data_IF_364021891644
#
_entry.id   IF_364021891644
#
_cell.length_a   1.000
_cell.length_b   1.000
_cell.length_c   1.000
_cell.angle_alpha   90.00
_cell.angle_beta   90.00
_cell.angle_gamma   90.00
#
_symmetry.space_group_name_H-M   'P 1'
#
loop_
_entity.id
_entity.type
_entity.pdbx_description
1 polymer ?
#
# COMPACT_ATOMS: atom_id res chain seq x y z
N UNK A 1 -79.39 16.71 -5.11
CA UNK A 1 -78.96 15.57 -5.30
C UNK A 1 -77.21 15.51 -5.00
N UNK A 2 -76.65 15.10 -3.98
CA UNK A 2 -74.74 15.81 -3.91
C UNK A 2 -74.28 14.70 -4.70
N UNK A 3 -73.22 15.49 -5.81
CA UNK A 3 -72.16 14.63 -5.98
C UNK A 3 -71.01 14.34 -5.28
N UNK A 4 -70.73 12.90 -4.68
CA UNK A 4 -69.61 12.74 -3.85
C UNK A 4 -68.26 12.66 -4.49
N UNK A 5 -67.78 13.61 -4.25
CA UNK A 5 -66.24 13.91 -4.79
C UNK A 5 -65.43 12.48 -4.25
N UNK A 6 -64.90 11.91 -5.05
CA UNK A 6 -63.67 10.85 -4.62
C UNK A 6 -62.79 11.29 -5.11
N UNK A 7 -61.95 11.80 -4.04
CA UNK A 7 -59.87 11.87 -4.13
C UNK A 7 -59.60 10.02 -4.04
N UNK A 8 -59.42 9.79 -5.05
CA UNK A 8 -58.22 8.68 -4.89
C UNK A 8 -56.56 8.62 -4.50
N UNK A 9 -56.55 8.52 -3.48
CA UNK A 9 -55.13 8.42 -2.85
C UNK A 9 -53.89 7.35 -3.21
N UNK A 10 -53.52 7.37 -4.01
CA UNK A 10 -52.51 6.64 -4.45
C UNK A 10 -51.52 6.29 -3.39
N UNK A 11 -51.21 4.94 -2.65
CA UNK A 11 -50.60 4.64 -1.48
C UNK A 11 -49.40 4.28 -2.02
N UNK A 12 -48.26 4.80 -2.30
CA UNK A 12 -47.03 4.51 -2.65
C UNK A 12 -46.27 3.62 -1.81
N UNK A 13 -45.92 2.88 -2.41
CA UNK A 13 -45.51 1.83 -1.54
C UNK A 13 -44.36 1.87 -2.13
N UNK A 14 -43.16 2.60 -1.13
CA UNK A 14 -41.67 2.17 -1.46
C UNK A 14 -41.49 1.10 -0.76
N UNK A 15 -41.08 0.03 -1.27
CA UNK A 15 -40.48 -0.86 -1.14
C UNK A 15 -38.72 -0.23 -0.37
N UNK A 16 -38.74 -0.45 0.53
CA UNK A 16 -36.93 -0.29 1.09
C UNK A 16 -36.60 -1.18 0.45
N UNK A 17 -35.66 -1.15 -0.66
CA UNK A 17 -34.51 -2.32 -0.75
C UNK A 17 -33.81 -1.96 0.55
N UNK A 18 -33.55 -2.87 1.31
CA UNK A 18 -32.25 -3.31 2.46
C UNK A 18 -31.05 -3.46 1.31
N UNK A 19 -29.85 -2.56 1.38
CA UNK A 19 -28.80 -2.64 0.77
C UNK A 19 -28.40 -3.90 1.89
N UNK A 20 -28.09 -5.14 0.81
CA UNK A 20 -27.23 -5.84 1.89
C UNK A 20 -25.67 -5.74 1.45
N UNK A 21 -25.19 -5.50 3.12
CA UNK A 21 -23.59 -5.46 2.89
C UNK A 21 -23.03 -6.01 2.13
N UNK A 22 -21.80 -6.12 1.40
CA UNK A 22 -21.44 -7.17 0.71
C UNK A 22 -19.59 -7.15 0.82
N UNK A 23 -18.86 -8.18 0.79
CA UNK A 23 -17.50 -8.09 1.17
C UNK A 23 -17.05 -6.84 0.13
N UNK A 24 -16.00 -6.50 0.76
CA UNK A 24 -15.18 -5.34 -0.43
C UNK A 24 -13.61 -5.66 0.34
N UNK A 25 -12.50 -5.72 -0.74
CA UNK A 25 -11.61 -5.69 -0.12
C UNK A 25 -10.35 -4.14 -0.10
N UNK A 26 -10.13 -3.71 0.63
CA UNK A 26 -8.97 -2.60 0.22
C UNK A 26 -7.22 -2.81 0.72
N UNK A 27 -6.42 -1.92 0.11
CA UNK A 27 -5.30 -1.99 0.82
C UNK A 27 -4.89 -0.84 1.85
N UNK A 28 -6.00 -0.82 2.64
CA UNK A 28 -6.39 0.19 4.10
C UNK A 28 -7.53 0.28 4.40
N UNK A 29 -7.99 0.69 5.88
CA UNK A 29 -9.46 0.26 6.65
C UNK A 29 -10.44 0.90 6.44
N UNK A 30 -10.33 2.01 5.11
CA UNK A 30 -11.70 2.73 4.54
C UNK A 30 -12.10 2.34 3.74
N UNK A 31 -11.98 1.08 2.86
CA UNK A 31 -12.83 0.98 1.93
C UNK A 31 -12.89 1.53 0.67
N UNK A 32 -11.74 2.06 0.00
CA UNK A 32 -11.47 2.81 -1.18
C UNK A 32 -10.07 3.02 -1.64
N UNK A 33 -9.95 3.57 -2.23
CA UNK A 33 -8.73 4.18 -3.31
C UNK A 33 -7.92 4.70 -2.31
N UNK A 34 -6.30 4.24 -2.39
CA UNK A 34 -5.42 4.82 -1.07
C UNK A 34 -4.04 5.06 -2.34
N UNK A 35 -3.56 6.05 -1.89
CA UNK A 35 -2.69 7.21 -2.21
C UNK A 35 -1.12 7.20 -1.09
N UNK A 36 -0.26 6.18 -1.40
CA UNK A 36 1.03 6.57 -0.05
C UNK A 36 2.20 7.09 -1.10
N UNK A 37 2.98 7.98 -0.22
CA UNK A 37 4.12 8.33 -0.71
C UNK A 37 5.01 8.35 -0.28
N UNK A 38 6.39 8.04 -0.40
CA UNK A 38 7.76 7.67 -0.06
C UNK A 38 8.54 8.26 -0.89
N UNK A 39 9.88 8.07 -0.05
CA UNK A 39 11.06 8.32 -0.88
C UNK A 39 11.56 7.16 -1.28
N UNK A 40 12.54 7.25 -2.73
CA UNK A 40 13.53 5.60 -3.02
C UNK A 40 14.55 5.64 -1.48
N UNK A 41 14.37 4.49 -1.30
CA UNK A 41 14.96 3.88 -0.26
C UNK A 41 13.92 3.33 0.95
N UNK A 42 12.47 4.30 1.26
CA UNK A 42 11.50 4.11 1.78
C UNK A 42 11.24 2.78 2.22
N UNK A 43 10.80 2.22 3.34
CA UNK A 43 10.14 0.68 3.66
C UNK A 43 8.40 1.42 4.10
N UNK A 44 7.78 1.02 3.05
CA UNK A 44 6.27 1.04 3.53
C UNK A 44 5.18 -0.16 4.08
N UNK A 45 4.30 -0.21 5.32
CA UNK A 45 3.46 -0.88 5.51
C UNK A 45 2.57 -0.27 5.15
N UNK A 46 2.00 -1.18 4.19
CA UNK A 46 0.75 -1.13 3.17
C UNK A 46 -0.54 -2.64 3.92
N UNK A 47 -1.36 -1.99 4.77
CA UNK A 47 -2.47 -3.38 5.35
C UNK A 47 -3.68 -4.01 4.41
N UNK A 48 -3.95 -4.54 4.10
CA UNK A 48 -5.04 -5.43 3.31
C UNK A 48 -6.07 -5.53 4.21
N UNK A 49 -7.38 -5.12 4.24
CA UNK A 49 -8.60 -5.27 4.49
C UNK A 49 -9.46 -5.50 3.98
N UNK A 50 -10.62 -6.55 4.42
CA UNK A 50 -11.63 -6.54 4.51
C UNK A 50 -13.03 -6.25 5.13
N UNK A 51 -13.73 -6.02 4.70
CA UNK A 51 -15.00 -4.66 4.94
C UNK A 51 -16.49 -5.50 4.40
N UNK A 52 -17.41 -5.16 5.04
CA UNK A 52 -18.82 -5.22 5.00
C UNK A 52 -19.34 -6.87 5.04
N UNK A 53 -18.63 -7.38 5.50
CA UNK A 53 -19.13 -8.76 5.99
C UNK A 53 -20.31 -9.31 6.19
N UNK A 54 -21.16 -8.41 6.99
CA UNK A 54 -22.26 -8.31 7.76
C UNK A 54 -23.43 -8.47 6.83
N UNK A 55 -24.21 -9.70 6.96
CA UNK A 55 -24.28 -10.81 7.82
C UNK A 55 -23.21 -12.10 8.24
N UNK A 56 -22.58 -12.10 7.06
CA UNK A 56 -21.48 -13.10 6.50
C UNK A 56 -20.39 -13.15 7.16
N UNK A 57 -19.94 -14.57 7.79
CA UNK A 57 -18.27 -14.24 8.13
C UNK A 57 -17.32 -14.74 7.14
N UNK A 58 -16.11 -14.65 7.06
CA UNK A 58 -14.99 -14.58 6.29
C UNK A 58 -14.68 -16.36 6.49
N UNK A 59 -14.61 -17.55 6.07
CA UNK A 59 -14.21 -18.99 6.75
C UNK A 59 -13.15 -18.99 5.64
N UNK A 60 -12.88 -18.54 5.08
CA UNK A 60 -11.96 -18.98 3.38
C UNK A 60 -11.59 -17.59 2.49
N UNK A 61 -10.28 -17.49 2.43
CA UNK A 61 -9.84 -16.69 1.15
C UNK A 61 -8.97 -17.16 0.35
N UNK A 62 -8.59 -16.74 -0.92
CA UNK A 62 -7.79 -16.96 -2.17
C UNK A 62 -7.75 -15.91 -2.57
N UNK A 63 -6.28 -15.08 -2.26
CA UNK A 63 -6.48 -13.45 -2.99
C UNK A 63 -4.96 -13.50 -3.49
N UNK A 64 -5.67 -13.00 -5.25
CA UNK A 64 -3.77 -12.85 -5.65
C UNK A 64 -4.19 -11.12 -5.96
N UNK A 65 -2.91 -10.73 -5.50
CA UNK A 65 -2.67 -8.75 -5.99
C UNK A 65 -1.36 -8.76 -6.69
N UNK A 66 -1.57 -7.68 -8.05
CA UNK A 66 -0.16 -7.78 -8.27
C UNK A 66 0.19 -6.24 -7.97
N UNK A 67 1.76 -5.62 -8.18
CA UNK A 67 2.48 -5.19 -7.97
C UNK A 67 3.33 -4.23 -8.92
N UNK A 68 3.73 -2.85 -9.19
CA UNK A 68 4.75 -2.51 -9.97
C UNK A 68 5.86 -2.32 -9.39
N UNK A 69 6.62 -3.83 -9.46
CA UNK A 69 8.39 -4.11 -8.95
C UNK A 69 9.31 -3.09 -9.46
N UNK A 70 9.23 -2.63 -11.03
CA UNK A 70 10.00 -1.42 -11.12
C UNK A 70 10.31 -0.41 -10.24
N UNK A 71 8.96 -0.01 -9.31
CA UNK A 71 9.10 1.22 -8.80
C UNK A 71 9.14 0.86 -7.49
N UNK A 72 8.47 -0.84 -7.02
CA UNK A 72 8.69 -0.94 -5.66
C UNK A 72 8.90 -2.67 -5.93
N UNK A 73 9.51 -2.92 -4.09
CA UNK A 73 9.73 -4.43 -3.95
C UNK A 73 8.87 -4.76 -2.88
N UNK A 74 8.40 -6.00 -2.73
CA UNK A 74 7.91 -6.81 -1.76
C UNK A 74 8.70 -7.20 -0.84
N UNK A 75 8.89 -7.07 0.66
CA UNK A 75 9.64 -7.51 1.40
C UNK A 75 9.30 -8.95 2.21
N UNK A 76 7.90 -8.51 2.54
CA UNK A 76 7.23 -9.39 3.33
C UNK A 76 5.75 -9.40 3.47
N UNK A 77 4.82 -10.52 3.97
CA UNK A 77 3.69 -10.46 4.26
C UNK A 77 3.47 -10.68 5.01
N UNK A 78 3.18 -10.36 6.58
CA UNK A 78 2.65 -10.47 7.79
C UNK A 78 1.17 -10.79 8.25
N UNK A 79 0.59 -11.74 8.24
CA UNK A 79 -0.96 -12.10 8.73
C UNK A 79 -1.56 -11.77 9.83
N UNK A 80 -2.59 -11.10 10.19
CA UNK A 80 -3.39 -10.17 11.00
C UNK A 80 -4.41 -11.57 11.64
N UNK A 81 -4.93 -12.33 10.72
CA UNK A 81 -6.33 -13.31 11.20
C UNK A 81 -5.88 -13.39 12.25
N UNK A 82 -4.92 -13.67 13.14
CA UNK A 82 -4.88 -14.76 14.64
C UNK A 82 -6.10 -13.88 15.75
N UNK A 83 -5.94 -12.44 15.27
CA UNK A 83 -7.08 -11.73 15.96
C UNK A 83 -8.78 -11.62 16.05
N UNK A 84 -8.73 -12.38 15.14
CA UNK A 84 -10.14 -13.14 14.50
C UNK A 84 -10.55 -14.32 14.40
N UNK A 85 -9.74 -15.06 14.77
CA UNK A 85 -10.15 -16.01 14.41
C UNK A 85 -8.83 -17.20 14.53
N UNK A 86 -8.84 -18.58 14.72
CA UNK A 86 -7.96 -19.19 14.65
C UNK A 86 -7.89 -20.08 13.08
N UNK A 87 -6.33 -19.42 12.23
CA UNK A 87 -6.13 -19.67 10.92
C UNK A 87 -5.27 -20.47 10.20
N UNK A 88 -5.46 -20.97 9.25
CA UNK A 88 -4.21 -21.89 8.81
C UNK A 88 -3.46 -20.61 7.42
N UNK A 89 -2.82 -20.10 6.89
CA UNK A 89 -2.36 -19.01 6.53
C UNK A 89 -1.16 -19.52 5.55
N UNK A 90 -1.04 -19.01 4.52
CA UNK A 90 -0.07 -18.85 3.75
C UNK A 90 0.35 -17.68 2.52
N UNK A 91 1.23 -17.45 2.00
CA UNK A 91 1.67 -16.71 0.87
C UNK A 91 2.48 -16.86 -0.03
N UNK A 92 2.43 -16.81 -1.46
CA UNK A 92 3.21 -17.54 -2.09
C UNK A 92 3.23 -16.08 -3.17
N UNK A 93 4.44 -15.53 -3.77
CA UNK A 93 5.20 -14.34 -4.54
C UNK A 93 5.87 -14.88 -5.75
N UNK A 94 5.29 -14.46 -6.67
CA UNK A 94 5.98 -14.54 -8.28
C UNK A 94 6.02 -12.90 -8.59
N UNK A 95 7.19 -12.72 -9.49
CA UNK A 95 7.62 -11.87 -10.22
C UNK A 95 6.26 -11.20 -10.56
N UNK A 96 6.03 -9.50 -9.62
CA UNK A 96 5.00 -8.45 -9.33
C UNK A 96 3.66 -9.14 -9.59
N UNK A 97 3.35 -9.82 -8.63
CA UNK A 97 1.72 -10.86 -8.40
C UNK A 97 2.21 -11.85 -7.11
N UNK A 98 1.35 -11.23 -6.20
CA UNK A 98 1.30 -11.97 -5.28
C UNK A 98 -0.13 -12.63 -4.61
N UNK A 99 0.15 -14.30 -4.38
CA UNK A 99 -0.93 -14.50 -3.54
C UNK A 99 -0.82 -14.89 -2.12
N UNK A 100 -2.10 -14.35 -1.52
CA UNK A 100 -2.45 -15.19 -0.10
C UNK A 100 -3.71 -15.97 0.11
N UNK A 101 -3.35 -16.82 1.02
CA UNK A 101 -4.19 -17.17 0.93
C UNK A 101 -4.42 -17.42 2.64
N UNK A 102 -6.42 -18.08 3.33
CA UNK A 102 -6.18 -18.54 4.82
C UNK A 102 -7.46 -19.24 4.76
N UNK A 103 -7.43 -20.14 5.67
CA UNK A 103 -8.69 -20.97 5.91
C UNK A 103 -8.70 -21.22 7.20
N UNK A 104 -9.99 -20.67 8.02
CA UNK A 104 -10.26 -20.48 9.56
C UNK A 104 -10.80 -22.02 10.20
N UNK A 105 -9.79 -22.60 10.66
CA UNK A 105 -10.88 -23.52 11.77
C UNK A 105 -11.68 -23.45 12.69
N UNK A 106 -12.07 -22.34 13.10
CA UNK A 106 -12.86 -21.99 13.87
C UNK A 106 -14.43 -22.97 13.43
N UNK A 107 -15.26 -23.15 14.26
CA UNK A 107 -16.50 -23.96 13.81
C UNK A 107 -17.78 -22.75 14.12
N UNK A 108 -17.19 -21.36 14.45
CA UNK A 108 -17.73 -20.52 15.12
C UNK A 108 -17.51 -18.98 14.73
N UNK A 109 -17.72 -18.62 13.84
CA UNK A 109 -17.29 -17.19 13.38
C UNK A 109 -18.10 -15.89 13.90
N UNK A 110 -19.22 -16.15 14.12
CA UNK A 110 -20.40 -15.33 14.65
C UNK A 110 -19.46 -14.40 15.31
N UNK A 111 -18.48 -13.98 16.28
CA UNK A 111 -18.07 -13.12 16.73
C UNK A 111 -17.11 -11.99 15.87
N UNK A 112 -16.96 -13.16 14.71
CA UNK A 112 -15.77 -11.94 13.13
C UNK A 112 -16.29 -10.50 13.67
N UNK A 113 -15.10 -9.39 13.78
CA UNK A 113 -16.11 -7.69 13.16
C UNK A 113 -16.18 -7.84 11.77
N UNK A 114 -16.99 -6.97 11.52
CA UNK A 114 -17.78 -6.77 10.22
C UNK A 114 -16.18 -6.26 9.25
N UNK A 115 -15.24 -5.45 9.74
CA UNK A 115 -14.22 -5.33 8.71
C UNK A 115 -13.06 -5.44 9.96
N UNK A 116 -12.00 -6.17 9.28
CA UNK A 116 -10.47 -6.47 9.63
C UNK A 116 -9.67 -6.50 9.03
N UNK A 117 -8.08 -6.08 9.22
CA UNK A 117 -6.87 -6.40 8.73
C UNK A 117 -6.93 -7.71 8.23
N UNK A 118 -6.48 -8.36 7.17
CA UNK A 118 -6.20 -9.64 6.82
C UNK A 118 -4.71 -9.72 6.94
N UNK A 119 -3.36 -9.31 6.35
CA UNK A 119 -1.94 -8.79 6.47
C UNK A 119 -1.68 -7.22 6.66
N UNK A 120 -0.34 -7.51 6.65
CA UNK A 120 0.09 -6.17 6.62
C UNK A 120 1.75 -6.48 5.31
N UNK A 121 1.27 -5.79 4.38
CA UNK A 121 2.75 -5.72 3.12
C UNK A 121 3.63 -4.70 3.62
N UNK A 122 5.04 -5.73 3.56
CA UNK A 122 6.13 -4.59 4.05
C UNK A 122 7.00 -4.30 2.25
N UNK A 123 6.50 -2.83 2.16
CA UNK A 123 7.95 -2.88 0.61
C UNK A 123 8.85 -2.13 0.88
N UNK A 124 9.84 -2.32 -0.36
CA UNK A 124 10.82 -1.31 0.13
C UNK A 124 10.49 -0.21 -1.21
N UNK A 125 10.57 1.34 -1.41
CA UNK A 125 10.39 2.02 -2.67
C UNK A 125 11.47 2.29 -2.98
N UNK A 126 11.70 1.58 -4.49
CA UNK A 126 12.93 1.14 -5.35
C UNK A 126 13.46 2.21 -5.99
N UNK A 127 12.45 2.77 -7.04
CA UNK A 127 12.73 4.10 -7.98
C UNK A 127 11.47 5.01 -8.30
N UNK A 128 11.80 6.10 -8.46
CA UNK A 128 10.97 7.11 -8.37
C UNK A 128 9.66 6.81 -9.97
N UNK A 129 8.72 6.96 -9.75
CA UNK A 129 7.49 6.57 -10.42
C UNK A 129 6.19 6.45 -9.78
N UNK A 130 5.15 6.06 -10.54
CA UNK A 130 3.95 5.63 -9.30
C UNK A 130 3.86 4.25 -9.81
N UNK A 131 4.10 3.37 -8.69
CA UNK A 131 3.37 1.76 -9.18
C UNK A 131 2.05 1.59 -8.36
N UNK A 132 1.49 0.79 -8.76
CA UNK A 132 0.16 0.52 -8.76
C UNK A 132 -0.03 -1.04 -8.08
N UNK A 133 -0.89 -0.81 -7.16
CA UNK A 133 -1.61 -1.97 -6.26
C UNK A 133 -2.40 -2.34 -7.02
N UNK A 134 -3.39 -3.60 -7.09
CA UNK A 134 -4.69 -4.00 -7.22
C UNK A 134 -4.43 -5.67 -7.37
N UNK A 135 -5.69 -5.67 -6.83
CA UNK A 135 -6.51 -7.04 -6.73
C UNK A 135 -6.93 -7.68 -7.98
N UNK A 136 -6.27 -8.91 -8.40
CA UNK A 136 -6.31 -9.59 -9.69
C UNK A 136 -7.15 -11.07 -10.13
N UNK A 137 -6.87 -11.84 -8.91
CA UNK A 137 -8.06 -12.88 -8.36
C UNK A 137 -8.60 -13.05 -7.01
N UNK A 138 -9.58 -12.81 -6.96
CA UNK A 138 -10.12 -13.02 -5.15
C UNK A 138 -11.26 -14.36 -5.20
N UNK A 139 -11.39 -15.02 -4.54
CA UNK A 139 -11.90 -16.36 -4.20
C UNK A 139 -11.96 -16.31 -2.41
N UNK A 140 -13.53 -15.62 -1.86
CA UNK A 140 -13.84 -15.26 -0.27
C UNK A 140 -15.10 -16.65 -0.27
N UNK A 141 -15.04 -17.28 1.02
CA UNK A 141 -15.75 -17.76 1.47
C UNK A 141 -16.51 -17.95 2.65
N UNK A 142 -17.49 -18.39 3.00
CA UNK A 142 -18.16 -17.93 4.28
C UNK A 142 -17.78 -19.39 5.46
N UNK A 143 -18.27 -19.23 6.96
CA UNK A 143 -17.77 -20.17 7.45
C UNK A 143 -18.49 -21.67 7.25
N UNK A 144 -19.30 -21.61 6.33
CA UNK A 144 -19.81 -23.37 5.83
C UNK A 144 -18.70 -23.67 4.30
N UNK A 145 -18.12 -22.69 3.49
CA UNK A 145 -17.19 -22.98 2.54
C UNK A 145 -17.82 -22.51 1.11
N UNK A 146 -19.11 -21.67 1.76
CA UNK A 146 -20.02 -21.31 0.39
C UNK A 146 -19.19 -20.15 -0.17
N UNK A 147 -18.99 -19.31 -1.47
CA UNK A 147 -18.82 -18.40 -1.89
C UNK A 147 -19.18 -16.90 -1.86
N UNK A 148 -18.23 -16.34 -1.39
CA UNK A 148 -18.88 -15.34 -1.10
C UNK A 148 -18.68 -14.13 -2.03
N UNK A 149 -19.80 -13.17 -2.72
CA UNK A 149 -20.24 -12.41 -3.67
C UNK A 149 -18.67 -11.08 -3.34
N UNK A 150 -17.57 -10.90 -3.88
CA UNK A 150 -17.37 -9.71 -3.67
C UNK A 150 -18.20 -8.15 -4.15
N UNK A 151 -18.39 -7.24 -3.75
CA UNK A 151 -19.24 -6.21 -3.89
C UNK A 151 -17.92 -5.06 -4.98
N UNK A 152 -16.58 -5.28 -4.19
CA UNK A 152 -15.21 -4.13 -4.88
C UNK A 152 -13.98 -4.50 -4.36
N UNK A 153 -13.16 -4.10 -4.85
CA UNK A 153 -12.09 -4.41 -4.87
C UNK A 153 -11.14 -2.82 -5.09
N UNK A 154 -10.68 -2.41 -4.18
CA UNK A 154 -9.84 -0.91 -4.18
C UNK A 154 -8.72 -1.04 -4.94
N UNK A 155 -8.14 -0.32 -5.12
CA UNK A 155 -6.53 0.15 -5.84
C UNK A 155 -5.77 0.87 -4.77
N UNK A 156 -4.50 0.79 -5.11
CA UNK A 156 -3.62 1.85 -3.83
C UNK A 156 -2.29 1.93 -5.08
N UNK A 157 -2.15 3.69 -4.69
CA UNK A 157 -0.82 3.94 -5.52
C UNK A 157 -0.31 4.11 -4.81
N UNK A 158 1.74 4.02 -4.74
CA UNK A 158 2.82 4.45 -4.36
C UNK A 158 3.17 5.37 -5.06
N UNK A 159 3.08 6.70 -4.53
CA UNK A 159 4.28 7.55 -5.05
C UNK A 159 5.22 7.57 -4.53
N UNK A 160 6.86 7.15 -5.56
CA UNK A 160 7.51 7.24 -5.21
C UNK A 160 8.48 8.56 -5.49
N UNK A 161 9.14 8.80 -4.89
CA UNK A 161 9.94 10.13 -4.83
C UNK A 161 11.57 9.89 -4.78
N UNK A 162 12.27 10.76 -5.85
CA UNK A 162 13.90 10.48 -5.57
C UNK A 162 14.23 11.49 -4.63
N UNK A 163 15.29 10.73 -3.80
CA UNK A 163 15.94 11.39 -2.57
C UNK A 163 17.30 12.47 -3.36
N UNK A 164 17.12 13.99 -3.40
CA UNK A 164 18.16 14.77 -4.07
C UNK A 164 19.31 14.17 -3.50
N UNK A 165 20.25 14.06 -4.65
CA UNK A 165 21.76 13.80 -4.16
C UNK A 165 22.55 14.94 -4.06
N UNK A 166 22.62 15.31 -2.73
CA UNK A 166 23.63 16.42 -2.68
C UNK A 166 24.87 16.86 -3.81
N UNK A 167 24.99 18.15 -4.46
CA UNK A 167 25.57 18.19 -5.44
C UNK A 167 27.30 17.66 -4.91
N UNK A 168 27.74 16.55 -5.62
CA UNK A 168 29.41 16.46 -5.66
C UNK A 168 29.76 18.03 -5.30
N UNK A 169 30.72 18.12 -4.22
CA UNK A 169 31.78 19.84 -4.20
C UNK A 169 32.26 19.45 -4.94
N UNK A 170 31.96 20.57 -6.35
CA UNK A 170 32.78 20.86 -7.10
C UNK A 170 34.13 21.12 -6.41
N UNK A 171 35.01 20.19 -6.91
CA UNK A 171 36.54 20.17 -6.44
C UNK A 171 37.26 21.79 -6.48
N UNK A 172 37.41 22.63 -5.44
CA UNK A 172 37.94 24.29 -5.44
C UNK A 172 39.60 23.76 -5.82
N UNK A 173 39.85 24.46 -7.07
CA UNK A 173 41.19 24.36 -7.62
C UNK A 173 41.85 24.35 -6.52
N UNK A 174 43.03 23.47 -6.08
CA UNK A 174 43.63 24.30 -4.80
C UNK A 174 44.87 25.16 -5.83
N UNK A 175 44.58 26.51 -4.49
CA UNK A 175 45.45 27.80 -5.14
C UNK A 175 46.96 26.80 -5.54
N UNK A 176 47.44 27.36 -6.74
CA UNK A 176 48.90 27.18 -7.22
C UNK A 176 50.06 27.38 -6.25
N UNK A 177 49.92 26.46 -5.55
CA UNK A 177 51.49 26.18 -4.75
C UNK A 177 52.58 26.44 -5.02
N UNK A 178 52.86 25.80 -6.31
CA UNK A 178 54.09 25.46 -7.53
C UNK A 178 54.14 27.07 -7.35
N UNK A 179 53.58 28.24 -8.13
CA UNK A 179 53.64 29.38 -8.12
C UNK A 179 54.62 29.90 -6.42
N UNK A 180 53.65 29.90 -5.83
CA UNK A 180 54.25 30.27 -4.20
C UNK A 180 55.53 29.62 -3.79
N UNK A 181 56.05 28.38 -4.21
CA UNK A 181 57.10 27.65 -4.16
C UNK A 181 58.23 28.41 -5.47
N UNK A 182 58.05 28.32 -6.28
CA UNK A 182 58.86 29.14 -7.18
C UNK A 182 59.39 30.19 -6.67
N UNK A 183 58.52 31.02 -6.47
CA UNK A 183 58.54 32.59 -5.92
C UNK A 183 59.66 32.72 -4.45
N UNK A 184 59.59 31.69 -3.66
CA UNK A 184 60.36 31.61 -2.41
C UNK A 184 61.62 31.08 -2.89
N UNK A 185 61.90 29.99 -3.77
CA UNK A 185 63.48 29.76 -4.29
C UNK A 185 63.58 30.89 -5.18
N UNK A 186 63.18 32.00 -6.12
CA UNK A 186 63.62 32.77 -6.58
C UNK A 186 64.40 34.02 -5.43
N UNK A 187 63.62 34.21 -4.46
CA UNK A 187 63.85 35.25 -2.97
C UNK A 187 64.92 34.59 -2.84
N UNK A 188 65.73 33.55 -2.43
CA UNK A 188 66.59 33.15 -1.53
C UNK A 188 67.92 33.63 -2.09
N UNK A 189 68.86 33.28 -3.43
CA UNK A 189 69.53 34.62 -3.77
C UNK A 189 69.75 36.16 -3.14
N UNK A 190 68.54 36.81 -3.39
CA UNK A 190 68.06 38.31 -2.75
C UNK A 190 68.54 38.24 -1.61
N UNK A 191 68.41 37.53 -0.57
CA UNK A 191 68.58 37.29 0.56
C UNK A 191 69.76 36.89 0.79
N UNK A 192 71.13 36.59 -0.16
CA UNK A 192 72.27 36.28 0.30
C UNK A 192 73.16 37.67 0.25
N UNK A 193 72.57 38.32 -1.20
CA UNK A 193 73.51 39.47 -1.17
C UNK A 193 73.09 40.89 -0.81
N UNK A 194 71.68 41.31 0.06
CA UNK A 194 71.22 41.94 0.73
C UNK A 194 72.05 41.77 2.74
N UNK A 195 72.60 40.46 2.86
CA UNK A 195 73.15 40.53 4.31
C UNK A 195 74.86 40.34 4.10
N UNK A 196 75.44 40.95 3.22
CA UNK A 196 76.86 41.15 2.75
C UNK A 196 76.83 42.93 3.21
#
# INVERSE_FOLDING_TARGET
MKHLCIVSSLLLVIGSATATAAPVLSFGEQGQDYLYTAYEGDSLDIPVWISGLNPENLGGLDITFSFDEPVTDLFSVDFTLDSTGTFIYGSSDTYGEVNISAVSLDWDLSGQPDAFQIASLTFTAVSEGIGQLMFTDVLLSDDFGFTLNLANSFIADINVISVPVPPTPTQVPAPPAAGLMLFSLLLLPLRKRLLK
#
